data_IF_875844216114
#
_entry.id   IF_875844216114
#
_cell.length_a   1.000
_cell.length_b   1.000
_cell.length_c   1.000
_cell.angle_alpha   90.00
_cell.angle_beta   90.00
_cell.angle_gamma   90.00
#
_symmetry.space_group_name_H-M   'P 1'
#
loop_
_entity.id
_entity.type
_entity.pdbx_description
1 polymer ?
#
# COMPACT_ATOMS: atom_id res chain seq x y z
N UNK A 1 7.44 20.99 -13.15
CA UNK A 1 6.54 20.08 -11.94
C UNK A 1 6.74 20.79 -10.72
N UNK A 2 5.47 22.14 -10.16
CA UNK A 2 5.98 22.64 -9.06
C UNK A 2 6.15 21.99 -7.98
N UNK A 3 6.93 21.80 -7.12
CA UNK A 3 6.98 21.30 -5.24
C UNK A 3 5.94 21.06 -4.88
N UNK A 4 5.23 21.69 -4.72
CA UNK A 4 3.67 21.46 -3.65
C UNK A 4 2.87 20.01 -4.39
N UNK A 5 2.76 20.37 -6.16
CA UNK A 5 1.71 19.33 -6.50
C UNK A 5 2.33 17.93 -6.60
N UNK A 6 3.85 17.97 -6.96
CA UNK A 6 4.50 17.02 -6.14
C UNK A 6 4.61 15.93 -5.09
N UNK A 7 4.20 17.02 -4.32
CA UNK A 7 3.87 16.34 -2.58
C UNK A 7 2.42 15.67 -2.53
N UNK A 8 1.65 16.72 -2.59
CA UNK A 8 0.02 16.27 -3.27
C UNK A 8 0.07 15.04 -3.81
N UNK A 9 0.95 14.68 -4.55
CA UNK A 9 0.62 13.13 -5.46
C UNK A 9 0.97 12.60 -4.73
N UNK A 10 2.38 12.56 -4.06
CA UNK A 10 2.87 11.56 -3.39
C UNK A 10 2.23 11.39 -2.19
N UNK A 11 1.44 12.73 -1.75
CA UNK A 11 0.65 12.16 -0.41
C UNK A 11 -0.78 11.58 -0.62
N UNK A 12 -1.28 11.62 -1.53
CA UNK A 12 -2.12 10.71 -2.44
C UNK A 12 -2.02 8.46 -2.86
N UNK A 13 -0.40 9.10 -3.27
CA UNK A 13 -0.25 7.36 -3.78
C UNK A 13 0.09 7.13 -2.41
N UNK A 14 0.60 7.75 -1.22
CA UNK A 14 0.69 7.07 -0.14
C UNK A 14 -0.44 6.76 0.79
N UNK A 15 -1.63 7.30 0.50
CA UNK A 15 -2.69 6.99 0.98
C UNK A 15 -3.41 5.84 0.51
N UNK A 16 -2.90 5.64 -1.23
CA UNK A 16 -3.47 4.78 -1.77
C UNK A 16 -3.25 3.24 -1.43
N UNK A 17 -1.58 2.94 -0.97
CA UNK A 17 -1.30 1.88 -0.24
C UNK A 17 -1.34 1.40 1.07
N UNK A 18 -1.87 3.01 1.69
CA UNK A 18 -2.76 2.33 2.84
C UNK A 18 -4.10 1.61 2.62
N UNK A 19 -4.45 2.25 1.75
CA UNK A 19 -6.41 1.76 1.39
C UNK A 19 -6.28 0.47 1.29
N UNK A 20 -4.92 -0.16 -0.26
CA UNK A 20 -4.86 -1.63 -0.59
C UNK A 20 -4.68 -2.50 0.32
N UNK A 21 -3.57 -2.32 1.64
CA UNK A 21 -3.55 -2.91 2.18
C UNK A 21 -4.98 -3.63 3.38
N UNK A 22 -5.97 -2.33 3.11
CA UNK A 22 -6.83 -2.32 4.43
C UNK A 22 -8.03 -3.54 3.24
N UNK A 23 -8.20 -2.78 2.21
CA UNK A 23 -8.78 -3.79 0.90
C UNK A 23 -8.47 -5.26 0.95
N UNK A 24 -6.83 -5.79 0.81
CA UNK A 24 -6.36 -7.21 1.42
C UNK A 24 -6.86 -7.68 2.34
N UNK A 25 -6.92 -7.02 3.27
CA UNK A 25 -7.18 -7.36 4.87
C UNK A 25 -8.72 -8.13 4.74
N UNK A 26 -9.20 -7.21 4.38
CA UNK A 26 -11.03 -7.69 4.02
C UNK A 26 -11.39 -8.60 3.21
N UNK A 27 -10.40 -8.83 2.15
CA UNK A 27 -10.26 -10.31 1.20
C UNK A 27 -10.34 -11.18 1.84
N UNK A 28 -8.87 -11.25 3.17
CA UNK A 28 -8.89 -12.40 3.89
C UNK A 28 -10.16 -12.71 4.50
N UNK A 29 -10.30 -12.06 5.30
CA UNK A 29 -12.08 -12.07 6.09
C UNK A 29 -13.01 -12.83 5.42
N UNK A 30 -13.14 -12.44 4.21
CA UNK A 30 -14.00 -12.94 3.34
C UNK A 30 -13.82 -14.15 2.54
N UNK A 31 -12.81 -14.05 2.41
CA UNK A 31 -12.55 -15.79 1.97
C UNK A 31 -12.25 -16.98 3.07
N UNK A 32 -12.19 -16.72 4.34
CA UNK A 32 -12.50 -16.96 5.50
C UNK A 32 -14.04 -17.44 5.72
N UNK A 33 -14.91 -16.66 5.79
CA UNK A 33 -16.08 -16.76 6.40
C UNK A 33 -17.35 -16.60 5.14
N UNK A 34 -17.12 -16.73 3.89
CA UNK A 34 -18.06 -16.84 2.62
C UNK A 34 -18.27 -18.12 1.79
N UNK A 35 -16.59 -18.73 2.16
CA UNK A 35 -16.53 -20.06 1.08
C UNK A 35 -16.11 -20.78 2.24
N UNK A 36 -16.90 -22.01 1.88
CA UNK A 36 -16.51 -23.21 2.31
C UNK A 36 -15.35 -24.32 1.55
N UNK A 37 -14.66 -23.86 1.92
CA UNK A 37 -13.36 -24.29 1.15
C UNK A 37 -12.02 -24.84 2.68
N UNK A 38 -11.40 -25.56 2.64
CA UNK A 38 -10.31 -26.10 3.76
C UNK A 38 -9.52 -25.38 3.75
N UNK A 39 -8.79 -25.83 5.15
CA UNK A 39 -7.96 -25.34 5.50
C UNK A 39 -6.56 -24.85 5.15
N UNK A 40 -6.53 -26.25 3.80
CA UNK A 40 -5.09 -26.02 3.14
C UNK A 40 -5.39 -24.66 2.12
N UNK A 41 -6.38 -24.43 2.12
CA UNK A 41 -6.63 -23.47 0.98
C UNK A 41 -7.01 -21.81 1.56
N UNK A 42 -7.36 -21.88 3.06
CA UNK A 42 -7.32 -20.35 3.69
C UNK A 42 -6.10 -20.32 3.83
N UNK A 43 -5.32 -21.24 4.31
CA UNK A 43 -3.56 -20.99 4.62
C UNK A 43 -3.23 -20.69 2.96
N UNK A 44 -3.13 -21.23 1.64
CA UNK A 44 -2.36 -20.50 0.71
C UNK A 44 -3.42 -19.20 0.26
N UNK A 45 -4.66 -18.60 0.61
CA UNK A 45 -4.88 -17.87 0.34
C UNK A 45 -4.15 -16.35 1.54
N UNK A 46 -4.19 -16.92 2.13
CA UNK A 46 -3.69 -16.37 3.26
C UNK A 46 -2.05 -15.71 3.28
N UNK A 47 -1.58 -16.71 2.87
CA UNK A 47 -0.52 -16.73 1.90
C UNK A 47 0.02 -15.49 0.92
N UNK A 48 -1.07 -15.83 -0.09
CA UNK A 48 -0.58 -14.76 -0.91
C UNK A 48 -0.89 -13.30 -0.64
N UNK A 49 -1.88 -12.87 0.11
CA UNK A 49 -2.35 -11.90 0.80
C UNK A 49 -1.42 -11.36 1.46
N UNK A 50 -0.78 -11.99 2.31
CA UNK A 50 0.44 -11.38 3.12
C UNK A 50 1.72 -10.90 2.27
N UNK A 51 1.69 -11.38 1.51
CA UNK A 51 2.95 -10.92 -0.01
C UNK A 51 2.33 -10.50 -0.76
N UNK A 52 1.07 -9.32 -0.79
CA UNK A 52 0.66 -8.60 -1.91
C UNK A 52 0.37 -6.94 -0.43
N UNK A 53 0.47 -7.76 0.65
CA UNK A 53 0.48 -6.39 1.83
C UNK A 53 1.98 -6.21 1.76
N UNK A 54 2.67 -6.89 2.08
CA UNK A 54 4.25 -7.03 2.41
C UNK A 54 4.69 -6.03 0.86
N UNK A 55 4.43 -6.16 -0.30
CA UNK A 55 4.67 -5.52 -1.64
C UNK A 55 4.12 -3.84 -1.11
N UNK A 56 2.89 -3.90 -0.74
CA UNK A 56 2.11 -2.34 -0.43
C UNK A 56 2.87 -1.25 0.94
N UNK A 57 3.59 -2.83 1.62
CA UNK A 57 4.64 -2.05 2.79
C UNK A 57 5.71 -1.18 2.24
N UNK A 58 5.87 -2.12 1.16
CA UNK A 58 7.60 -1.27 0.91
C UNK A 58 7.18 -0.58 0.12
N UNK A 59 6.10 0.09 -1.18
CA UNK A 59 5.20 1.02 -1.90
C UNK A 59 5.70 2.51 -0.82
N UNK A 60 4.61 2.30 0.17
CA UNK A 60 4.40 3.12 1.07
C UNK A 60 5.66 3.54 1.86
N UNK A 61 6.89 3.02 2.40
CA UNK A 61 8.24 3.15 2.70
C UNK A 61 8.90 4.40 1.63
N UNK A 62 8.79 3.84 0.33
CA UNK A 62 9.51 4.23 -0.84
C UNK A 62 8.48 6.01 -0.92
N UNK A 63 7.35 5.95 -0.49
CA UNK A 63 6.45 6.37 -1.07
C UNK A 63 6.92 7.88 0.47
N UNK A 64 7.19 7.76 0.91
CA UNK A 64 7.49 8.04 2.58
C UNK A 64 8.63 8.46 2.24
N UNK A 65 10.05 7.93 1.53
CA UNK A 65 11.05 8.54 1.36
C UNK A 65 11.47 9.32 0.54
N UNK A 66 10.30 9.40 -0.63
CA UNK A 66 10.31 10.73 -1.56
C UNK A 66 9.62 11.61 -0.91
N UNK A 67 8.92 11.75 0.05
CA UNK A 67 8.07 12.87 0.24
C UNK A 67 9.16 13.52 1.08
N UNK A 68 9.81 12.75 1.90
CA UNK A 68 10.74 13.16 2.82
C UNK A 68 12.12 14.19 2.10
N UNK A 69 12.56 13.76 0.92
CA UNK A 69 13.70 13.88 -0.25
C UNK A 69 13.07 15.12 -0.59
N UNK A 70 11.83 15.62 -1.35
CA UNK A 70 11.21 16.63 -1.89
C UNK A 70 10.97 17.90 -0.59
N UNK A 71 10.50 17.28 0.04
CA UNK A 71 10.50 17.86 1.68
C UNK A 71 11.91 18.77 1.61
N UNK A 72 12.67 18.17 1.94
CA UNK A 72 14.37 18.81 2.85
C UNK A 72 14.80 19.25 1.21
N UNK A 73 14.42 19.16 -0.08
CA UNK A 73 14.58 19.70 -1.62
C UNK A 73 14.90 21.52 -1.32
N UNK A 74 16.18 22.42 -1.45
CA UNK A 74 15.58 23.72 -1.52
C UNK A 74 14.78 23.76 -3.33
N UNK A 75 15.29 22.95 -4.03
CA UNK A 75 14.02 23.38 -5.38
C UNK A 75 12.43 23.54 -5.15
N UNK A 76 12.23 24.36 -6.12
CA UNK A 76 10.63 24.88 -6.18
C UNK A 76 10.12 24.11 -7.25
N UNK A 77 10.96 23.55 -8.39
CA UNK A 77 10.91 22.68 -9.63
C UNK A 77 11.42 21.47 -9.22
N UNK A 78 10.38 20.43 -10.15
CA UNK A 78 10.92 19.21 -10.53
C UNK A 78 10.54 18.48 -11.66
#
# INVERSE_FOLDING_TARGET
MKKTKLLEALHFALKTEEVATTVYLNHIDAIVKRFDVDEDFILAAKNIIHKLIAGNRSHKKKCEDMIKEVESSTKEDF
#
